data_IF_967976605661
#
_entry.id   IF_967976605661
#
_cell.length_a   1.000
_cell.length_b   1.000
_cell.length_c   1.000
_cell.angle_alpha   90.00
_cell.angle_beta   90.00
_cell.angle_gamma   90.00
#
_symmetry.space_group_name_H-M   'P 1'
#
loop_
_entity.id
_entity.type
_entity.pdbx_description
1 polymer ?
#
# COMPACT_ATOMS: atom_id res chain seq x y z
N UNK A 1 -5.05 -7.90 -6.40
CA UNK A 1 -4.24 -7.61 -7.43
C UNK A 1 -4.07 -8.09 -8.53
N UNK A 2 -4.28 -9.59 -9.22
CA UNK A 2 -4.66 -9.96 -10.31
C UNK A 2 -5.55 -9.12 -11.37
N UNK A 3 -6.58 -8.63 -10.94
CA UNK A 3 -7.42 -7.80 -11.72
C UNK A 3 -6.48 -6.24 -11.95
N UNK A 4 -6.14 -6.02 -10.62
CA UNK A 4 -5.34 -4.22 -10.70
C UNK A 4 -4.09 -4.34 -11.91
N UNK A 5 -3.26 -5.39 -11.96
CA UNK A 5 -2.49 -5.30 -12.97
C UNK A 5 -2.77 -5.89 -14.05
N UNK A 6 -4.06 -6.56 -14.74
CA UNK A 6 -4.13 -7.06 -15.89
C UNK A 6 -5.44 -6.84 -16.62
N UNK A 7 -5.87 -5.46 -15.79
CA UNK A 7 -7.05 -4.82 -16.57
C UNK A 7 -7.47 -3.54 -17.03
N UNK A 8 -7.25 -3.18 -18.10
CA UNK A 8 -7.34 -1.28 -18.71
C UNK A 8 -8.20 -0.99 -17.65
N UNK A 9 -7.91 -0.18 -16.52
CA UNK A 9 -8.43 0.72 -15.30
C UNK A 9 -7.74 1.64 -15.92
N UNK A 10 -8.79 2.72 -15.68
CA UNK A 10 -8.62 4.38 -15.50
C UNK A 10 -7.99 4.84 -14.09
N UNK A 11 -7.09 5.97 -13.70
CA UNK A 11 -6.71 6.46 -13.08
C UNK A 11 -7.51 6.24 -11.93
N UNK A 12 -8.80 6.30 -11.97
CA UNK A 12 -9.99 6.66 -10.73
C UNK A 12 -9.72 5.14 -10.56
N UNK A 13 -10.15 3.99 -10.96
CA UNK A 13 -10.42 2.54 -10.65
C UNK A 13 -8.85 1.90 -10.16
N UNK A 14 -8.14 2.51 -10.77
CA UNK A 14 -6.70 2.09 -9.92
C UNK A 14 -6.61 2.60 -8.93
N UNK A 15 -6.64 4.04 -8.36
CA UNK A 15 -6.69 5.10 -7.14
C UNK A 15 -7.32 4.43 -6.31
N UNK A 16 -8.98 4.08 -6.65
CA UNK A 16 -9.25 3.14 -5.86
C UNK A 16 -9.22 1.76 -4.81
N UNK A 17 -9.06 1.79 -5.88
CA UNK A 17 -8.26 -0.21 -6.08
C UNK A 17 -6.99 -0.13 -5.44
N UNK A 18 -6.03 0.76 -5.07
CA UNK A 18 -5.39 0.53 -4.33
C UNK A 18 -4.98 1.05 -3.28
N UNK A 19 -6.39 2.02 -2.92
CA UNK A 19 -6.47 2.26 -1.05
C UNK A 19 -6.98 0.86 -0.64
N UNK A 20 -7.81 0.18 -1.23
CA UNK A 20 -8.95 -0.92 -0.94
C UNK A 20 -7.62 -1.94 -0.70
N UNK A 21 -6.78 -2.01 -1.36
CA UNK A 21 -5.64 -3.14 -1.45
C UNK A 21 -4.67 -2.90 0.07
N UNK A 22 -4.62 -1.36 0.09
CA UNK A 22 -3.66 -1.27 1.45
C UNK A 22 -3.87 -1.19 2.33
N UNK A 23 -5.52 -0.70 2.44
CA UNK A 23 -6.32 -0.63 4.29
C UNK A 23 -6.33 -2.58 4.31
N UNK A 24 -7.23 -3.33 2.95
CA UNK A 24 -7.02 -4.85 3.56
C UNK A 24 -5.42 -5.60 4.08
N UNK A 25 -4.69 -4.84 3.45
CA UNK A 25 -2.92 -5.21 4.14
C UNK A 25 -2.91 -4.74 5.34
N UNK A 26 -3.31 -3.84 5.76
CA UNK A 26 -3.06 -3.53 7.36
C UNK A 26 -3.96 -3.66 8.17
N UNK A 27 -5.27 -3.96 7.49
CA UNK A 27 -6.23 -5.03 8.64
C UNK A 27 -5.28 -6.43 8.68
N UNK A 28 -4.93 -7.23 7.71
CA UNK A 28 -4.65 -8.64 7.50
C UNK A 28 -2.85 -8.31 8.40
N UNK A 29 -2.27 -6.99 8.19
CA UNK A 29 -0.80 -7.67 8.81
C UNK A 29 -1.38 -7.24 10.75
N UNK A 30 -2.61 -6.52 10.86
CA UNK A 30 -3.15 -5.97 12.74
C UNK A 30 -3.86 -7.72 12.89
N UNK A 31 -4.19 -8.32 12.48
CA UNK A 31 -4.04 -9.65 13.04
C UNK A 31 -2.98 -10.63 12.83
N UNK A 32 -1.96 -10.25 12.81
CA UNK A 32 -0.77 -10.74 13.36
C UNK A 32 -0.81 -12.23 12.41
N UNK A 33 -1.27 -12.55 11.32
CA UNK A 33 -1.06 -13.33 10.12
C UNK A 33 0.05 -13.13 9.57
N UNK A 34 0.94 -13.59 9.94
CA UNK A 34 2.47 -12.62 9.53
C UNK A 34 3.35 -14.06 8.66
N UNK A 35 2.48 -14.32 7.45
CA UNK A 35 4.05 -15.71 6.36
C UNK A 35 3.74 -15.49 5.39
N UNK A 36 2.67 -14.92 4.64
CA UNK A 36 2.40 -14.32 3.12
C UNK A 36 2.59 -12.95 2.91
N UNK A 37 3.08 -12.11 3.68
CA UNK A 37 2.92 -10.33 3.56
C UNK A 37 3.95 -10.04 2.88
N UNK A 38 4.91 -11.04 2.68
CA UNK A 38 6.25 -10.06 1.95
C UNK A 38 5.83 -10.23 0.11
N UNK A 39 5.27 -11.13 -0.18
CA UNK A 39 4.59 -11.46 -1.44
C UNK A 39 3.27 -10.63 -1.89
N UNK A 40 2.40 -10.20 -0.87
CA UNK A 40 1.39 -9.73 -0.94
C UNK A 40 1.92 -8.09 -0.92
N UNK A 41 3.01 -7.54 -0.33
CA UNK A 41 3.41 -6.07 -0.12
C UNK A 41 4.40 -5.95 -1.48
N UNK A 42 5.08 -7.02 -1.77
CA UNK A 42 6.18 -6.49 -2.99
C UNK A 42 5.21 -6.53 -4.34
N UNK A 43 4.02 -6.76 -4.51
CA UNK A 43 3.23 -6.76 -5.20
C UNK A 43 2.55 -5.36 -5.26
N UNK A 44 2.11 -4.94 -4.22
CA UNK A 44 1.83 -3.48 -3.86
C UNK A 44 2.42 -2.38 -4.23
N UNK A 45 3.58 -2.53 -3.72
CA UNK A 45 5.05 -1.82 -3.54
C UNK A 45 5.50 -1.52 -5.38
N UNK A 46 5.36 -2.52 -6.46
CA UNK A 46 5.82 -2.97 -7.38
C UNK A 46 4.57 -2.19 -8.35
N UNK A 47 3.17 -1.77 -7.70
CA UNK A 47 2.14 -1.08 -7.94
C UNK A 47 2.70 0.04 -7.74
N UNK A 48 2.54 0.49 -6.99
CA UNK A 48 2.80 1.59 -6.17
C UNK A 48 4.23 2.66 -6.61
N UNK A 49 4.99 1.92 -7.66
CA UNK A 49 6.26 2.16 -8.08
C UNK A 49 5.56 2.38 -9.60
N UNK A 50 5.09 1.90 -9.89
CA UNK A 50 4.70 1.76 -11.80
C UNK A 50 3.97 3.09 -11.58
N UNK A 51 2.86 3.52 -10.65
CA UNK A 51 2.08 4.27 -10.74
C UNK A 51 2.26 5.32 -9.72
N UNK A 52 3.24 5.57 -9.42
CA UNK A 52 3.82 6.87 -8.38
C UNK A 52 3.07 7.89 -8.26
N UNK A 53 3.25 8.43 -9.07
CA UNK A 53 2.40 10.05 -8.95
C UNK A 53 1.10 9.94 -8.92
N UNK A 54 0.53 8.66 -9.43
CA UNK A 54 -1.12 8.40 -9.10
C UNK A 54 -1.53 8.03 -7.38
N UNK A 55 -0.27 7.39 -7.20
CA UNK A 55 -0.53 7.09 -5.62
C UNK A 55 0.58 8.00 -4.37
N UNK A 56 0.86 8.97 -5.06
CA UNK A 56 1.97 9.49 -3.69
C UNK A 56 0.74 9.82 -2.40
N UNK A 57 0.09 10.73 -2.67
CA UNK A 57 -0.65 10.93 -1.67
C UNK A 57 -1.12 9.72 -0.51
N UNK A 58 -1.75 8.44 -1.33
CA UNK A 58 -1.79 7.23 -0.62
C UNK A 58 -0.27 7.09 -0.03
N UNK A 59 0.93 6.90 -0.60
CA UNK A 59 1.82 6.99 -0.33
C UNK A 59 2.08 7.54 1.21
N UNK A 60 2.15 8.86 1.30
CA UNK A 60 2.23 9.79 2.40
C UNK A 60 1.01 9.81 3.56
N UNK A 61 0.09 9.54 3.29
CA UNK A 61 -1.27 9.15 4.29
C UNK A 61 -0.41 7.75 4.71
N UNK A 62 -0.21 6.56 4.39
CA UNK A 62 0.32 5.37 5.32
C UNK A 62 1.44 5.78 5.82
N UNK A 63 2.36 6.38 4.97
CA UNK A 63 3.57 6.59 5.86
C UNK A 63 3.71 7.43 7.55
N UNK A 64 2.79 7.97 7.49
CA UNK A 64 2.67 8.99 8.38
C UNK A 64 3.60 9.89 8.83
N UNK A 65 4.27 10.24 7.96
CA UNK A 65 5.76 11.19 8.32
C UNK A 65 5.79 12.30 9.27
N UNK A 66 4.48 12.89 9.06
CA UNK A 66 3.90 13.76 9.94
C UNK A 66 3.50 13.30 11.48
N UNK A 67 3.08 12.48 11.93
CA UNK A 67 2.85 11.82 13.31
C UNK A 67 4.20 11.62 14.06
N UNK A 68 4.01 12.55 15.12
CA UNK A 68 4.79 11.76 16.36
C UNK A 68 4.62 10.34 17.14
N UNK A 69 3.45 9.96 16.38
CA UNK A 69 3.17 8.47 17.04
C UNK A 69 4.03 7.74 15.88
N UNK A 70 4.49 6.09 16.75
CA UNK A 70 5.78 5.18 16.23
C UNK A 70 4.37 4.47 15.79
N UNK A 71 4.33 4.25 14.23
CA UNK A 71 3.62 2.81 13.03
C UNK A 71 2.19 2.85 13.69
N UNK A 72 1.48 4.11 13.02
CA UNK A 72 -0.25 4.80 13.71
C UNK A 72 -0.77 3.31 12.81
N UNK A 73 -0.53 3.00 11.65
CA UNK A 73 -1.03 1.41 11.03
C UNK A 73 0.05 0.64 10.77
N UNK A 74 -0.28 -0.79 10.67
CA UNK A 74 1.03 -1.77 10.64
C UNK A 74 1.11 -1.57 9.34
N UNK A 75 0.55 -0.73 8.58
CA UNK A 75 1.58 -1.30 7.14
C UNK A 75 2.71 -0.05 7.04
N UNK A 76 2.48 1.16 8.27
CA UNK A 76 3.56 1.91 7.74
C UNK A 76 4.60 1.41 7.94
N UNK A 77 5.71 0.72 8.86
CA UNK A 77 6.97 0.59 8.17
C UNK A 77 7.28 -0.36 6.90
N UNK A 78 6.36 -0.69 5.91
CA UNK A 78 6.61 -0.43 4.80
C UNK A 78 6.70 0.08 4.12
N UNK A 79 5.50 0.76 4.38
CA UNK A 79 5.41 1.93 3.41
C UNK A 79 6.46 3.16 3.42
N UNK A 80 7.42 3.22 4.18
CA UNK A 80 8.40 4.04 4.92
C UNK A 80 9.70 3.60 4.57
N UNK A 81 9.82 2.34 3.86
CA UNK A 81 10.66 1.38 3.35
C UNK A 81 10.62 1.86 1.40
N UNK A 82 9.72 2.45 1.20
CA UNK A 82 9.26 3.15 -0.09
C UNK A 82 10.27 4.51 -0.48
N UNK A 83 10.85 4.71 0.32
CA UNK A 83 10.89 6.18 0.69
C UNK A 83 12.70 6.30 0.96
N UNK A 84 12.99 5.55 0.78
CA UNK A 84 14.90 4.95 1.01
C UNK A 84 15.01 4.67 -0.04
#
# INVERSE_FOLDING_TARGET
MTYYENHPLNDNDKFTLMIIMISSLDDYLSEGKGTDDHKLWNRIKQNLRKDYELHIHTINYWAQDESDLEDCFAVTPYVREMRT
#
